data_IF_577068063189
#
_entry.id   IF_577068063189
#
_cell.length_a   1.000
_cell.length_b   1.000
_cell.length_c   1.000
_cell.angle_alpha   90.00
_cell.angle_beta   90.00
_cell.angle_gamma   90.00
#
_symmetry.space_group_name_H-M   'P 1'
#
loop_
_entity.id
_entity.type
_entity.pdbx_description
1 polymer ?
#
# COMPACT_ATOMS: atom_id res chain seq x y z
N UNK A 1 9.79 -75.20 21.23
CA UNK A 1 8.40 -74.65 21.34
C UNK A 1 8.86 -73.05 21.30
N UNK A 2 7.88 -71.80 20.76
CA UNK A 2 7.92 -70.63 21.35
C UNK A 2 8.77 -69.80 20.44
N UNK A 3 8.85 -68.44 19.60
CA UNK A 3 7.87 -68.00 19.44
C UNK A 3 8.17 -66.79 18.18
N UNK A 4 7.40 -66.64 17.42
CA UNK A 4 6.82 -65.31 16.28
C UNK A 4 7.23 -64.48 17.56
N UNK A 5 7.89 -63.29 17.10
CA UNK A 5 7.30 -61.64 17.26
C UNK A 5 8.44 -60.98 16.02
N UNK A 6 7.79 -61.00 15.03
CA UNK A 6 8.15 -60.30 13.90
C UNK A 6 7.45 -59.69 13.00
N UNK A 7 6.05 -59.92 12.95
CA UNK A 7 4.90 -59.47 12.52
C UNK A 7 4.04 -58.64 13.06
N UNK A 8 4.48 -58.47 14.52
CA UNK A 8 3.70 -57.46 15.55
C UNK A 8 3.96 -55.80 15.15
N UNK A 9 5.34 -55.86 15.14
CA UNK A 9 6.13 -54.61 15.52
C UNK A 9 5.37 -53.49 14.21
N UNK A 10 5.40 -53.90 12.89
CA UNK A 10 4.87 -53.53 11.30
C UNK A 10 3.39 -52.75 12.00
N UNK A 11 2.25 -53.45 12.48
CA UNK A 11 0.88 -52.94 12.64
C UNK A 11 1.15 -51.70 13.51
N UNK A 12 1.41 -51.80 14.63
CA UNK A 12 1.73 -50.91 15.84
C UNK A 12 2.23 -49.26 14.91
N UNK A 13 2.98 -49.46 14.67
CA UNK A 13 4.07 -48.66 13.59
C UNK A 13 3.29 -47.91 12.82
N UNK A 14 2.86 -48.81 11.76
CA UNK A 14 1.32 -48.25 11.05
C UNK A 14 0.38 -47.06 11.09
N UNK A 15 -0.64 -47.97 12.31
CA UNK A 15 -1.69 -47.22 13.00
C UNK A 15 -0.63 -45.70 13.27
N UNK A 16 0.35 -45.61 14.33
CA UNK A 16 0.85 -44.73 14.71
C UNK A 16 0.92 -43.82 13.79
N UNK A 17 1.56 -43.59 12.87
CA UNK A 17 1.84 -42.86 11.89
C UNK A 17 0.35 -42.77 11.01
N UNK A 18 -0.06 -43.23 10.83
CA UNK A 18 -1.44 -43.01 9.99
C UNK A 18 -2.41 -41.97 11.42
N UNK A 19 -2.42 -42.17 11.88
CA UNK A 19 -3.14 -41.13 13.65
C UNK A 19 -2.29 -39.87 13.50
N UNK A 20 -0.99 -39.90 13.88
CA UNK A 20 0.03 -39.20 13.54
C UNK A 20 -0.35 -38.15 12.09
N UNK A 21 -0.41 -38.38 10.82
CA UNK A 21 -0.91 -37.97 9.62
C UNK A 21 -2.35 -37.45 9.72
N UNK A 22 -3.22 -38.02 10.56
CA UNK A 22 -4.98 -37.67 10.41
C UNK A 22 -4.51 -35.91 11.39
N UNK A 23 -3.83 -36.41 12.83
CA UNK A 23 -3.71 -35.30 13.07
C UNK A 23 -2.86 -34.18 12.71
N UNK A 24 -1.72 -33.70 12.13
CA UNK A 24 -1.58 -32.99 11.01
C UNK A 24 -2.15 -33.05 10.10
N UNK A 25 -2.83 -33.62 9.20
CA UNK A 25 -3.94 -32.74 8.44
C UNK A 25 -5.43 -32.07 9.01
N UNK A 26 -5.52 -32.53 10.38
CA UNK A 26 -6.67 -31.45 11.02
C UNK A 26 -6.27 -30.32 11.50
N UNK A 27 -5.05 -30.29 12.01
CA UNK A 27 -4.20 -28.80 12.07
C UNK A 27 -4.18 -28.08 11.23
N UNK A 28 -3.27 -28.73 10.13
CA UNK A 28 -3.15 -28.17 8.52
C UNK A 28 -3.92 -28.01 7.97
N UNK A 29 -5.31 -28.57 8.27
CA UNK A 29 -6.36 -28.04 7.27
C UNK A 29 -7.28 -26.95 7.23
N UNK A 30 -7.24 -26.56 5.90
CA UNK A 30 -7.67 -25.05 5.50
C UNK A 30 -8.75 -24.92 6.23
N UNK A 31 -8.84 -23.47 7.02
CA UNK A 31 -9.87 -23.62 7.98
C UNK A 31 -11.10 -22.98 6.56
N UNK A 32 -11.87 -23.54 7.26
CA UNK A 32 -13.31 -23.08 6.16
C UNK A 32 -13.57 -21.66 6.17
N UNK A 33 -13.60 -21.12 4.69
CA UNK A 33 -13.72 -19.37 4.67
C UNK A 33 -14.38 -19.45 5.75
N UNK A 34 -14.58 -17.51 6.21
CA UNK A 34 -15.24 -17.13 7.02
C UNK A 34 -16.74 -17.15 6.18
N UNK A 35 -17.96 -17.61 7.06
CA UNK A 35 -18.78 -17.21 6.75
C UNK A 35 -19.17 -15.62 6.36
N UNK A 36 -20.03 -15.35 4.95
CA UNK A 36 -20.43 -14.07 4.35
C UNK A 36 -20.58 -13.14 5.11
N UNK A 37 -19.76 -12.15 6.23
CA UNK A 37 -20.72 -11.36 6.82
C UNK A 37 -21.15 -10.29 6.23
N UNK A 38 -22.83 -10.27 6.70
CA UNK A 38 -23.52 -8.94 5.92
C UNK A 38 -22.55 -7.79 5.64
N UNK A 39 -22.76 -7.26 4.99
CA UNK A 39 -22.26 -6.14 4.14
C UNK A 39 -22.45 -5.12 4.85
N UNK A 40 -21.50 -4.11 5.56
CA UNK A 40 -22.07 -3.34 6.58
C UNK A 40 -22.72 -2.10 5.34
N UNK A 41 -23.53 -1.23 5.56
CA UNK A 41 -24.05 -0.41 4.91
C UNK A 41 -23.07 0.58 4.80
N UNK A 42 -22.57 1.16 3.65
CA UNK A 42 -21.54 2.53 3.50
C UNK A 42 -21.80 3.72 2.96
N UNK A 43 -21.61 4.76 3.93
CA UNK A 43 -21.85 6.15 4.34
C UNK A 43 -21.23 6.76 3.23
N UNK A 44 -22.00 7.96 3.14
CA UNK A 44 -21.78 9.02 2.27
C UNK A 44 -20.40 9.51 2.63
N UNK A 45 -18.96 9.67 1.90
CA UNK A 45 -17.98 10.17 2.13
C UNK A 45 -18.06 11.59 2.32
N UNK A 46 -19.18 12.00 2.04
CA UNK A 46 -19.60 13.75 2.24
C UNK A 46 -19.52 13.88 4.10
N UNK A 47 -19.95 12.54 5.04
CA UNK A 47 -20.26 12.60 6.72
C UNK A 47 -21.76 13.39 6.72
N UNK A 48 -22.39 13.29 5.24
CA UNK A 48 -23.87 14.01 5.82
C UNK A 48 -24.78 12.89 6.45
N UNK A 49 -24.18 11.13 7.01
CA UNK A 49 -24.88 10.50 7.81
C UNK A 49 -25.91 9.47 6.39
N UNK A 50 -26.16 10.13 5.42
CA UNK A 50 -26.81 9.33 3.96
C UNK A 50 -26.00 8.10 3.83
N UNK A 51 -26.53 6.68 3.45
CA UNK A 51 -26.36 5.71 2.86
C UNK A 51 -25.98 6.22 1.16
N UNK A 52 -24.79 5.41 1.13
CA UNK A 52 -24.51 6.29 -0.47
C UNK A 52 -25.03 4.98 -1.38
N UNK A 53 -25.68 5.91 -2.26
CA UNK A 53 -26.14 5.19 -3.71
C UNK A 53 -25.08 5.31 -5.03
N UNK A 54 -24.23 5.75 -4.87
CA UNK A 54 -23.10 6.23 -6.29
C UNK A 54 -22.03 5.92 -5.88
N UNK A 55 -21.04 6.43 -6.71
CA UNK A 55 -20.03 5.88 -7.15
C UNK A 55 -19.19 7.61 -7.42
N UNK A 56 -18.13 7.95 -7.25
CA UNK A 56 -17.32 8.78 -7.90
C UNK A 56 -17.13 8.16 -9.56
N UNK A 57 -17.35 9.14 -10.31
CA UNK A 57 -17.40 8.68 -11.75
C UNK A 57 -16.05 8.11 -12.12
N UNK A 58 -14.57 8.94 -11.73
CA UNK A 58 -13.32 8.80 -12.12
C UNK A 58 -12.27 7.91 -11.08
N UNK A 59 -12.63 8.06 -9.54
CA UNK A 59 -11.41 7.13 -9.00
C UNK A 59 -12.49 6.07 -8.53
N UNK A 60 -13.72 5.94 -8.83
CA UNK A 60 -14.73 4.93 -8.30
C UNK A 60 -14.03 4.23 -6.94
N UNK A 61 -14.01 4.82 -5.75
CA UNK A 61 -13.21 4.44 -4.21
C UNK A 61 -14.62 5.28 -3.61
N UNK A 62 -14.33 6.45 -3.83
CA UNK A 62 -15.36 7.52 -3.11
C UNK A 62 -16.81 7.25 -3.19
N UNK A 63 -17.65 7.29 -2.76
CA UNK A 63 -19.25 6.91 -2.37
C UNK A 63 -20.42 8.88 -1.74
N UNK A 64 -20.85 8.18 -2.71
CA UNK A 64 -22.09 9.64 -2.23
C UNK A 64 -23.64 8.84 -2.06
N UNK A 65 -24.18 9.83 -1.87
CA UNK A 65 -25.50 9.97 -1.33
C UNK A 65 -26.30 9.96 -2.78
N UNK A 66 -25.79 11.38 -2.84
CA UNK A 66 -26.45 12.30 -4.07
C UNK A 66 -25.28 12.84 -5.09
N UNK A 67 -25.88 12.95 -6.22
CA UNK A 67 -25.27 14.22 -7.26
C UNK A 67 -24.54 15.50 -6.38
N UNK A 68 -25.94 15.72 -5.56
CA UNK A 68 -25.27 17.59 -4.67
C UNK A 68 -24.35 16.81 -3.57
N UNK A 69 -24.07 15.60 -2.88
CA UNK A 69 -23.56 15.14 -2.03
C UNK A 69 -22.41 15.27 -2.65
N UNK A 70 -22.19 15.01 -3.99
CA UNK A 70 -20.45 14.80 -4.20
C UNK A 70 -19.79 16.03 -5.02
N UNK A 71 -21.10 17.18 -5.31
CA UNK A 71 -20.91 18.83 -5.97
C UNK A 71 -20.16 19.42 -5.09
N UNK A 72 -21.09 19.48 -4.00
CA UNK A 72 -20.92 19.64 -2.66
C UNK A 72 -19.50 19.36 -1.73
N UNK A 73 -18.61 18.90 -1.84
CA UNK A 73 -17.52 18.20 -1.56
C UNK A 73 -16.59 17.68 -2.43
N UNK A 74 -16.79 18.37 -3.97
CA UNK A 74 -15.71 18.15 -5.18
C UNK A 74 -14.03 18.31 -4.32
N UNK A 75 -14.45 20.05 -3.70
CA UNK A 75 -13.07 20.21 -3.74
C UNK A 75 -12.39 19.69 -2.49
N UNK A 76 -13.03 19.26 -1.37
CA UNK A 76 -12.05 18.35 -0.60
C UNK A 76 -11.78 17.13 -1.19
N UNK A 77 -12.33 16.25 -2.10
CA UNK A 77 -12.50 15.16 -2.69
C UNK A 77 -11.41 15.09 -3.76
N UNK A 78 -11.19 16.37 -4.73
CA UNK A 78 -10.27 16.83 -5.39
C UNK A 78 -8.89 16.06 -5.50
N UNK A 79 -7.85 15.65 -4.46
CA UNK A 79 -6.56 15.64 -4.13
C UNK A 79 -6.73 13.80 -4.29
N UNK A 80 -7.73 13.64 -3.25
CA UNK A 80 -7.66 12.22 -3.32
C UNK A 80 -8.36 11.26 -4.27
N UNK A 81 -9.21 12.01 -5.14
CA UNK A 81 -9.38 11.37 -6.53
C UNK A 81 -8.59 11.66 -7.62
N UNK A 82 -7.30 11.99 -8.16
CA UNK A 82 -6.50 12.16 -8.61
C UNK A 82 -5.30 11.61 -8.10
N UNK A 83 -5.36 11.39 -6.61
CA UNK A 83 -4.04 10.12 -5.84
C UNK A 83 -4.89 8.70 -6.82
N UNK A 84 -6.37 8.60 -6.31
CA UNK A 84 -6.78 6.96 -6.30
C UNK A 84 -6.76 6.93 -8.25
N UNK A 85 -7.23 7.35 -8.91
CA UNK A 85 -6.79 7.66 -10.19
C UNK A 85 -6.01 7.23 -11.00
N UNK A 86 -4.44 8.07 -10.08
CA UNK A 86 -2.92 7.63 -10.44
C UNK A 86 -3.11 6.28 -10.02
N UNK A 87 -3.42 5.86 -8.96
CA UNK A 87 -2.80 4.08 -8.70
C UNK A 87 -3.58 3.39 -9.38
N UNK A 88 -5.11 3.98 -9.90
CA UNK A 88 -5.60 2.73 -11.69
C UNK A 88 -4.50 2.84 -12.13
N UNK A 89 -4.14 3.98 -12.71
CA UNK A 89 -3.66 4.24 -13.97
C UNK A 89 -1.30 3.28 -13.61
N UNK A 90 -1.39 3.06 -12.41
CA UNK A 90 -0.45 2.50 -12.41
C UNK A 90 -0.70 1.12 -12.90
N UNK A 91 -1.59 0.43 -11.82
CA UNK A 91 -2.27 -0.77 -12.02
C UNK A 91 -2.63 -1.30 -13.37
N UNK A 92 -2.97 -0.26 -14.43
CA UNK A 92 -3.22 -0.21 -15.81
C UNK A 92 -1.57 -0.55 -16.57
N UNK A 93 -1.25 0.20 -16.01
CA UNK A 93 0.53 -0.35 -16.53
C UNK A 93 1.06 0.96 -17.04
N UNK A 94 0.14 2.32 -16.61
CA UNK A 94 0.36 3.55 -17.35
C UNK A 94 1.08 4.77 -16.58
N UNK A 95 2.31 4.29 -16.42
CA UNK A 95 3.40 4.97 -15.31
C UNK A 95 3.35 6.63 -15.81
N UNK A 96 3.44 7.12 -16.95
CA UNK A 96 3.27 8.39 -17.38
C UNK A 96 1.83 9.16 -17.44
N UNK A 97 1.03 8.62 -17.41
CA UNK A 97 -0.46 8.86 -16.82
C UNK A 97 -0.66 9.46 -15.13
N UNK A 98 0.09 8.01 -14.77
CA UNK A 98 -0.01 7.95 -13.12
C UNK A 98 0.89 9.39 -13.02
N UNK A 99 2.02 9.58 -13.47
CA UNK A 99 2.39 11.05 -12.46
C UNK A 99 1.91 11.94 -12.97
N UNK A 100 1.28 12.25 -13.90
CA UNK A 100 0.40 13.49 -13.93
C UNK A 100 -0.73 13.51 -12.96
N UNK A 101 -1.30 12.27 -12.85
CA UNK A 101 -2.42 12.55 -11.83
C UNK A 101 -1.79 12.59 -10.53
N UNK A 102 -0.44 12.14 -10.44
CA UNK A 102 -0.25 12.42 -8.97
C UNK A 102 0.20 13.91 -8.66
N UNK A 103 0.53 14.08 -9.87
CA UNK A 103 1.22 15.91 -9.96
C UNK A 103 0.05 16.64 -9.53
N UNK A 104 -1.22 16.76 -10.38
CA UNK A 104 -2.23 17.07 -10.27
C UNK A 104 -3.02 17.28 -8.83
N UNK A 105 -3.13 16.01 -8.12
CA UNK A 105 -2.85 15.32 -6.89
C UNK A 105 -2.71 16.23 -6.00
N UNK A 106 -1.26 16.69 -6.00
CA UNK A 106 -0.69 17.75 -5.66
C UNK A 106 -1.03 19.14 -5.46
N UNK A 107 -1.11 19.73 -6.64
CA UNK A 107 -1.47 20.73 -7.12
C UNK A 107 -3.31 21.01 -6.23
N UNK A 108 -3.87 19.83 -6.37
CA UNK A 108 -4.66 20.25 -5.62
C UNK A 108 -4.74 20.13 -4.07
N UNK A 109 -4.40 19.49 -3.33
CA UNK A 109 -3.70 19.71 -1.82
C UNK A 109 -3.41 20.67 -1.32
N UNK A 110 -2.39 21.23 -2.47
CA UNK A 110 -1.95 22.86 -1.82
C UNK A 110 -2.91 23.79 -1.44
N UNK A 111 -4.19 23.48 -2.27
CA UNK A 111 -5.74 24.19 -1.88
C UNK A 111 -5.99 24.24 -0.41
N UNK A 112 -5.38 22.99 0.41
CA UNK A 112 -6.12 23.13 1.57
C UNK A 112 -5.65 23.55 2.27
N UNK A 113 -6.17 23.25 3.81
CA UNK A 113 -5.29 23.56 5.14
C UNK A 113 -3.70 23.51 4.98
N UNK A 114 -2.89 23.65 5.82
CA UNK A 114 -1.69 23.15 6.30
C UNK A 114 -1.40 21.38 6.47
N UNK A 115 -2.20 21.10 7.48
CA UNK A 115 -2.60 19.99 7.91
C UNK A 115 -2.98 18.98 7.04
N UNK A 116 -3.99 19.40 6.25
CA UNK A 116 -4.27 17.90 5.76
C UNK A 116 -3.36 17.94 4.22
N UNK A 117 -2.86 18.89 3.66
CA UNK A 117 -1.94 19.73 2.43
C UNK A 117 -0.64 18.28 3.09
N UNK A 118 -0.22 18.57 3.66
CA UNK A 118 1.13 18.06 4.17
C UNK A 118 0.95 16.19 3.92
N UNK A 119 0.16 16.05 4.75
CA UNK A 119 -0.25 14.33 4.68
C UNK A 119 -0.93 13.76 3.32
N UNK A 120 -1.39 14.57 2.43
CA UNK A 120 -2.01 14.33 1.11
C UNK A 120 -0.43 14.47 0.39
N UNK A 121 0.34 15.35 0.40
CA UNK A 121 1.52 15.06 -0.65
C UNK A 121 2.27 14.55 -0.46
N UNK A 122 2.66 13.82 0.61
CA UNK A 122 3.81 13.32 0.93
C UNK A 122 3.55 11.94 0.37
N UNK A 123 2.22 10.90 0.87
CA UNK A 123 1.90 9.63 -0.19
C UNK A 123 1.76 10.01 -1.92
N UNK A 124 1.81 11.44 -2.02
CA UNK A 124 1.81 11.86 -3.55
C UNK A 124 2.99 12.00 -4.15
N UNK A 125 3.72 12.30 -3.31
CA UNK A 125 5.07 12.26 -3.77
C UNK A 125 5.93 11.28 -4.12
N UNK A 126 5.34 10.05 -3.10
CA UNK A 126 6.13 8.94 -3.34
C UNK A 126 5.69 7.80 -4.14
N UNK A 127 4.29 8.12 -4.55
CA UNK A 127 3.40 7.48 -5.40
C UNK A 127 3.97 8.10 -6.96
N UNK A 128 4.13 8.98 -7.27
CA UNK A 128 4.79 10.32 -8.26
C UNK A 128 6.39 9.71 -8.63
N UNK A 129 7.08 9.48 -7.43
CA UNK A 129 8.39 9.06 -7.57
C UNK A 129 8.48 7.60 -8.31
N UNK A 130 7.64 6.66 -7.78
CA UNK A 130 7.82 4.85 -8.61
C UNK A 130 6.99 5.05 -9.88
N UNK A 131 5.68 6.32 -9.53
CA UNK A 131 5.58 6.07 -11.31
C UNK A 131 6.47 6.27 -12.32
N UNK A 132 7.38 7.29 -11.87
CA UNK A 132 8.59 7.88 -12.54
C UNK A 132 9.58 6.72 -13.08
N UNK A 133 9.55 6.47 -11.78
CA UNK A 133 10.96 5.47 -11.57
C UNK A 133 10.05 4.08 -12.78
N UNK A 134 8.71 3.44 -12.65
CA UNK A 134 8.12 2.75 -13.53
C UNK A 134 8.82 3.17 -15.69
N UNK A 135 8.80 4.55 -15.38
CA UNK A 135 8.42 5.06 -16.78
C UNK A 135 10.06 5.55 -17.15
N UNK A 136 11.15 4.71 -16.38
CA UNK A 136 12.26 5.18 -16.46
C UNK A 136 12.67 6.66 -16.81
N UNK A 137 12.00 7.76 -15.84
CA UNK A 137 12.32 8.99 -15.93
C UNK A 137 13.16 9.36 -14.57
N UNK A 138 13.93 8.89 -14.64
CA UNK A 138 14.87 8.71 -13.36
C UNK A 138 15.45 10.31 -12.89
N UNK A 139 15.62 11.13 -13.35
CA UNK A 139 16.17 12.75 -13.05
C UNK A 139 14.76 13.05 -11.74
N UNK A 140 13.32 12.69 -12.64
CA UNK A 140 12.26 12.98 -12.27
C UNK A 140 11.53 12.26 -10.81
N UNK A 141 12.00 11.08 -11.12
CA UNK A 141 11.77 10.29 -9.81
C UNK A 141 12.69 10.75 -8.39
N UNK A 142 13.96 10.85 -8.91
CA UNK A 142 14.71 11.06 -7.77
C UNK A 142 14.10 12.48 -6.92
N UNK A 143 13.95 13.39 -7.84
CA UNK A 143 13.44 14.48 -7.72
C UNK A 143 12.03 14.43 -7.13
N UNK A 144 11.25 13.74 -7.26
CA UNK A 144 9.51 13.44 -6.85
C UNK A 144 9.90 13.09 -5.31
N UNK A 145 11.20 11.83 -5.26
CA UNK A 145 10.81 10.78 -3.73
C UNK A 145 12.19 12.07 -2.54
N UNK A 146 12.69 13.38 -3.57
CA UNK A 146 13.25 14.45 -2.40
C UNK A 146 12.28 14.89 -1.85
N UNK A 147 11.32 15.22 -2.88
CA UNK A 147 10.21 16.53 -2.52
C UNK A 147 9.43 15.65 -1.06
N UNK A 148 9.05 14.26 -1.46
CA UNK A 148 8.56 13.24 -0.84
C UNK A 148 9.27 13.38 0.34
N UNK A 149 10.09 12.95 0.61
CA UNK A 149 11.07 12.87 2.13
C UNK A 149 10.65 13.93 2.91
N UNK A 150 11.21 15.27 2.17
CA UNK A 150 10.51 16.80 2.66
C UNK A 150 8.97 16.84 3.00
N UNK A 151 8.33 16.59 2.63
CA UNK A 151 6.74 16.17 2.84
C UNK A 151 6.40 15.75 3.75
N UNK A 152 6.92 14.63 3.74
CA UNK A 152 6.79 13.28 5.21
C UNK A 152 7.60 14.16 6.21
N UNK A 153 8.15 14.64 6.14
CA UNK A 153 9.14 15.18 7.12
C UNK A 153 8.01 16.27 7.81
N UNK A 154 7.93 17.07 7.24
CA UNK A 154 6.72 18.57 7.34
C UNK A 154 5.30 17.69 8.20
N UNK A 155 5.03 16.65 7.64
CA UNK A 155 3.59 15.53 7.79
C UNK A 155 3.97 15.15 9.13
N UNK A 156 4.88 15.09 9.79
CA UNK A 156 5.48 13.88 10.59
C UNK A 156 4.98 12.51 10.15
N UNK A 157 5.01 12.32 9.25
CA UNK A 157 4.86 10.77 8.93
C UNK A 157 6.20 10.32 8.32
N UNK A 158 7.11 9.40 9.51
CA UNK A 158 8.02 8.93 9.16
C UNK A 158 8.47 7.86 7.89
N UNK A 159 7.53 6.70 7.94
CA UNK A 159 7.43 6.02 7.03
C UNK A 159 7.41 6.03 5.55
N UNK A 160 6.10 7.14 5.22
CA UNK A 160 6.30 8.10 4.11
C UNK A 160 8.13 8.46 3.18
N UNK A 161 8.68 9.02 4.75
CA UNK A 161 10.20 9.47 4.65
C UNK A 161 11.19 8.71 3.91
N UNK A 162 11.10 7.44 4.90
CA UNK A 162 11.70 5.92 4.64
C UNK A 162 11.55 5.77 3.53
N UNK A 163 9.77 5.38 2.83
CA UNK A 163 9.90 5.28 1.49
C UNK A 163 10.50 5.54 0.40
N UNK A 164 10.22 6.85 0.23
CA UNK A 164 11.04 7.51 -0.26
C UNK A 164 12.48 7.78 -0.64
N UNK A 165 13.34 7.48 0.44
CA UNK A 165 14.65 7.15 0.49
C UNK A 165 15.16 5.99 -0.15
N UNK A 166 14.01 4.89 0.52
CA UNK A 166 14.48 3.82 -0.35
C UNK A 166 14.33 3.62 -1.97
N UNK A 167 13.17 4.20 -2.19
CA UNK A 167 12.92 5.05 -3.42
C UNK A 167 14.35 5.32 -4.11
N UNK A 168 14.14 6.12 -3.51
CA UNK A 168 15.42 6.86 -4.48
C UNK A 168 16.88 6.83 -4.25
N UNK A 169 16.97 5.45 -3.79
CA UNK A 169 18.43 4.40 -3.47
C UNK A 169 18.27 3.72 -4.62
N UNK A 170 17.05 2.63 -4.70
CA UNK A 170 16.52 1.94 -5.70
C UNK A 170 16.44 2.26 -6.82
N UNK A 171 16.54 3.64 -7.72
CA UNK A 171 16.72 4.41 -8.67
C UNK A 171 18.13 4.71 -8.90
N UNK A 172 18.75 5.08 -8.02
CA UNK A 172 20.55 5.67 -8.14
C UNK A 172 21.15 3.79 -8.13
N UNK A 173 21.05 2.88 -7.32
CA UNK A 173 20.86 1.60 -7.78
C UNK A 173 21.05 1.00 -9.33
N UNK A 174 19.80 1.66 -9.73
CA UNK A 174 19.68 1.28 -11.20
C UNK A 174 20.69 2.18 -12.22
N UNK A 175 20.76 3.60 -12.39
CA UNK A 175 21.72 4.49 -12.74
C UNK A 175 23.25 4.15 -12.82
N UNK A 176 23.44 4.06 -11.70
CA UNK A 176 25.40 3.82 -11.24
C UNK A 176 25.50 2.82 -10.33
N UNK A 177 24.58 1.66 -10.10
CA UNK A 177 24.81 0.62 -9.76
C UNK A 177 24.81 0.90 -8.03
N UNK A 178 24.93 -1.04 -7.89
CA UNK A 178 24.38 -0.87 -5.98
C UNK A 178 25.50 -0.30 -5.12
N UNK A 179 26.87 0.04 -5.77
CA UNK A 179 28.06 0.55 -4.80
C UNK A 179 27.62 2.21 -4.52
N UNK A 180 26.69 2.69 -5.28
CA UNK A 180 26.19 3.82 -5.10
C UNK A 180 25.12 4.19 -4.43
N UNK A 181 24.62 3.30 -4.26
CA UNK A 181 23.36 3.06 -3.66
C UNK A 181 23.26 2.92 -1.99
N UNK A 182 24.44 2.34 -1.96
CA UNK A 182 24.39 1.95 -0.47
C UNK A 182 24.45 3.07 0.75
N UNK A 183 24.75 3.94 0.33
CA UNK A 183 24.87 5.25 1.46
C UNK A 183 23.41 5.83 1.52
N UNK A 184 22.54 6.03 0.72
CA UNK A 184 21.73 6.11 0.35
C UNK A 184 20.30 5.12 1.33
N UNK A 185 20.89 3.56 1.06
CA UNK A 185 20.12 2.56 2.49
C UNK A 185 20.34 2.77 3.56
N UNK A 186 21.68 2.83 4.11
CA UNK A 186 22.09 2.98 5.12
C UNK A 186 21.70 4.50 5.87
N UNK A 187 21.22 5.75 4.86
CA UNK A 187 20.81 6.56 5.48
C UNK A 187 19.51 6.66 5.78
N UNK A 188 18.60 5.65 4.71
CA UNK A 188 17.07 5.17 5.29
C UNK A 188 17.07 3.95 6.13
N UNK A 189 17.94 3.26 6.67
CA UNK A 189 17.69 2.30 7.59
C UNK A 189 18.16 3.17 8.92
N UNK A 190 18.92 4.27 9.12
CA UNK A 190 19.14 5.48 10.52
C UNK A 190 17.98 5.87 10.60
N UNK A 191 17.75 6.28 9.82
CA UNK A 191 16.27 7.00 9.48
C UNK A 191 14.85 6.05 10.68
N UNK A 192 14.67 5.23 9.80
CA UNK A 192 14.09 4.10 10.36
C UNK A 192 14.67 3.90 11.57
N UNK A 193 15.05 3.88 12.03
CA UNK A 193 15.89 3.26 13.25
C UNK A 193 15.07 4.94 14.51
N UNK A 194 15.64 6.10 14.30
CA UNK A 194 15.48 6.87 14.97
C UNK A 194 13.60 7.19 14.92
N UNK A 195 13.00 6.76 13.81
CA UNK A 195 10.97 6.48 14.01
C UNK A 195 10.87 5.74 14.85
N UNK A 196 11.22 4.80 15.17
CA UNK A 196 11.29 3.41 16.36
C UNK A 196 11.34 3.65 17.51
N UNK A 197 12.35 4.91 17.69
CA UNK A 197 12.76 4.94 19.23
C UNK A 197 11.86 6.55 19.76
N UNK A 198 11.29 7.00 18.94
CA UNK A 198 10.70 8.06 18.91
C UNK A 198 8.93 7.70 19.33
#
# INVERSE_FOLDING_TARGET
MASKPALLATGAALAAAAWYYLRYRRKTAPKPPPKPQPKKRQLCACGCGRVASMRCGRCKTARYATRECQASHARAHAPVCYFDSGVQAMDAGEPRKAAKLFETSIAKADKLPPEERVKRRSAAYLAMGRARQMAKDYDAALAAYAAGVTSAKAANVPADAVECMVGAANVVRAIDGAAAAVELFAAAAARADEAIAS
#
